data_IF_230238488825
#
_entry.id   IF_230238488825
#
_cell.length_a   1.000
_cell.length_b   1.000
_cell.length_c   1.000
_cell.angle_alpha   90.00
_cell.angle_beta   90.00
_cell.angle_gamma   90.00
#
_symmetry.space_group_name_H-M   'P 1'
#
loop_
_entity.id
_entity.type
_entity.pdbx_description
1 polymer ?
#
# COMPACT_ATOMS: atom_id res chain seq x y z
N UNK A 1 -21.10 -3.70 -12.73
CA UNK A 1 -20.01 -4.42 -11.86
C UNK A 1 -20.27 -5.62 -10.75
N UNK A 2 -20.34 -6.98 -10.96
CA UNK A 2 -20.33 -7.46 -9.42
C UNK A 2 -19.54 -6.73 -8.34
N UNK A 3 -19.97 -6.78 -7.29
CA UNK A 3 -19.65 -6.76 -5.69
C UNK A 3 -17.83 -6.78 -5.89
N UNK A 4 -17.08 -6.13 -5.71
CA UNK A 4 -15.71 -6.73 -5.12
C UNK A 4 -15.63 -8.26 -3.78
N UNK A 5 -15.33 -9.36 -4.71
CA UNK A 5 -15.43 -10.22 -3.15
C UNK A 5 -14.70 -9.95 -2.69
N UNK A 6 -14.71 -10.60 -1.42
CA UNK A 6 -13.64 -10.11 0.15
C UNK A 6 -12.04 -11.28 -0.89
N UNK A 7 -11.24 -10.79 -0.24
CA UNK A 7 -9.77 -11.36 -0.38
C UNK A 7 -9.66 -13.30 -0.24
N UNK A 8 -10.68 -13.20 0.98
CA UNK A 8 -10.89 -14.26 1.78
C UNK A 8 -11.69 -15.34 0.92
N UNK A 9 -12.47 -14.82 0.30
CA UNK A 9 -13.33 -15.55 -0.76
C UNK A 9 -12.16 -15.97 -1.86
N UNK A 10 -11.74 -15.59 -2.87
CA UNK A 10 -11.30 -15.59 -4.12
C UNK A 10 -9.62 -16.50 -3.90
N UNK A 11 -9.43 -16.14 -2.26
CA UNK A 11 -8.32 -17.50 -1.27
C UNK A 11 -9.06 -19.24 -1.30
N UNK A 12 -10.33 -18.89 -0.98
CA UNK A 12 -10.78 -19.79 -1.09
C UNK A 12 -11.19 -20.85 -1.95
N UNK A 13 -11.20 -20.10 -3.35
CA UNK A 13 -11.29 -20.81 -4.83
C UNK A 13 -9.80 -21.16 -5.16
N UNK A 14 -8.75 -20.98 -4.92
CA UNK A 14 -7.53 -20.83 -4.87
C UNK A 14 -6.60 -22.17 -3.92
N UNK A 15 -7.73 -22.59 -2.74
CA UNK A 15 -6.94 -23.67 -1.76
C UNK A 15 -6.86 -25.16 -2.38
N UNK A 16 -7.70 -25.24 -3.74
CA UNK A 16 -7.22 -26.90 -4.24
C UNK A 16 -5.19 -26.34 -4.85
N UNK A 17 -5.17 -24.81 -5.29
CA UNK A 17 -3.47 -24.82 -5.95
C UNK A 17 -2.55 -25.05 -4.80
N UNK A 18 -2.86 -24.40 -4.09
CA UNK A 18 -1.80 -24.29 -2.61
C UNK A 18 -0.67 -24.60 -2.75
N UNK A 19 -0.73 -26.17 -3.08
CA UNK A 19 0.46 -26.74 -2.74
C UNK A 19 1.16 -25.96 -4.21
N UNK A 20 0.41 -26.44 -5.29
CA UNK A 20 1.50 -25.79 -6.20
C UNK A 20 2.04 -24.60 -5.91
N UNK A 21 1.20 -23.51 -5.64
CA UNK A 21 2.08 -22.01 -5.27
C UNK A 21 3.65 -22.01 -4.06
N UNK A 22 3.69 -23.21 -4.02
CA UNK A 22 5.00 -23.53 -2.58
C UNK A 22 6.71 -23.34 -3.54
N UNK A 23 6.96 -22.24 -3.04
CA UNK A 23 8.68 -21.78 -4.12
C UNK A 23 8.19 -21.06 -4.99
N UNK A 24 6.96 -20.50 -5.38
CA UNK A 24 6.46 -19.59 -7.01
C UNK A 24 7.15 -18.36 -6.40
N UNK A 25 8.06 -17.66 -7.40
CA UNK A 25 8.22 -16.41 -7.41
C UNK A 25 7.21 -15.11 -7.29
N UNK A 26 5.92 -15.46 -8.20
CA UNK A 26 4.99 -14.18 -7.74
C UNK A 26 4.67 -14.19 -6.56
N UNK A 27 4.00 -14.93 -5.92
CA UNK A 27 3.87 -15.28 -4.12
C UNK A 27 4.83 -14.66 -3.58
N UNK A 28 6.21 -14.80 -3.65
CA UNK A 28 7.60 -13.98 -3.07
C UNK A 28 7.44 -12.85 -3.56
N UNK A 29 7.15 -12.14 -4.41
CA UNK A 29 7.43 -11.01 -5.25
C UNK A 29 6.13 -9.66 -4.26
N UNK A 30 4.81 -10.78 -4.13
CA UNK A 30 3.44 -9.95 -3.97
C UNK A 30 3.66 -9.40 -2.56
N UNK A 31 3.98 -10.61 -1.21
CA UNK A 31 4.54 -10.91 -0.14
C UNK A 31 5.96 -9.42 0.50
N UNK A 32 6.75 -9.44 -0.67
CA UNK A 32 7.99 -9.05 -0.43
C UNK A 32 7.56 -7.78 -0.72
N UNK A 33 6.88 -7.31 -1.76
CA UNK A 33 6.57 -5.40 -1.76
C UNK A 33 5.62 -5.54 -0.96
N UNK A 34 4.96 -5.62 -0.39
CA UNK A 34 3.66 -5.64 0.81
C UNK A 34 5.12 -4.99 1.79
N UNK A 35 5.55 -5.77 2.51
CA UNK A 35 6.05 -5.73 3.21
C UNK A 35 7.30 -4.33 2.71
N UNK A 36 8.01 -4.93 2.02
CA UNK A 36 8.36 -3.14 1.82
C UNK A 36 8.10 -1.64 1.86
N UNK A 37 6.58 -2.08 1.34
CA UNK A 37 6.03 -0.91 1.89
C UNK A 37 5.67 -0.30 2.99
N UNK A 38 5.01 -1.33 3.81
CA UNK A 38 5.12 -1.39 5.20
C UNK A 38 6.15 -0.59 6.20
N UNK A 39 7.36 -1.18 6.10
CA UNK A 39 8.70 -0.61 6.12
C UNK A 39 8.92 1.20 5.49
N UNK A 40 8.22 1.29 4.36
CA UNK A 40 8.93 2.75 4.22
C UNK A 40 8.04 3.83 4.76
N UNK A 41 6.88 3.13 5.02
CA UNK A 41 5.21 3.94 5.35
C UNK A 41 6.31 3.97 7.03
N UNK A 42 5.92 2.79 7.67
CA UNK A 42 6.52 3.20 9.30
C UNK A 42 7.72 3.99 8.99
N UNK A 43 9.20 4.58 8.37
CA UNK A 43 10.12 4.91 8.69
C UNK A 43 9.77 5.96 8.23
N UNK A 44 8.98 6.74 7.30
CA UNK A 44 8.35 8.25 6.97
C UNK A 44 7.91 8.32 7.59
N UNK A 45 6.52 8.17 8.57
CA UNK A 45 5.69 8.53 9.87
C UNK A 45 6.88 9.02 10.91
N UNK A 46 7.84 7.93 11.38
CA UNK A 46 8.87 7.90 12.42
C UNK A 46 9.48 9.22 12.11
N UNK A 47 10.17 8.88 11.18
CA UNK A 47 10.90 10.14 10.14
C UNK A 47 9.88 11.74 10.30
N UNK A 48 8.99 11.50 9.75
CA UNK A 48 7.24 12.97 10.24
C UNK A 48 7.82 13.54 11.32
N UNK A 49 7.18 12.20 12.32
CA UNK A 49 7.46 12.66 13.83
C UNK A 49 8.51 13.48 14.62
N UNK A 50 9.85 12.87 13.91
CA UNK A 50 10.97 13.28 14.37
C UNK A 50 11.18 14.93 13.56
N UNK A 51 10.41 15.26 12.96
CA UNK A 51 10.47 16.68 12.25
C UNK A 51 11.03 16.93 10.96
N UNK A 52 11.55 15.62 10.35
CA UNK A 52 12.33 15.65 8.94
C UNK A 52 11.42 16.42 8.14
N UNK A 53 12.27 16.56 6.91
CA UNK A 53 11.73 17.53 5.73
C UNK A 53 10.99 16.55 4.50
N UNK A 54 9.93 16.83 4.83
CA UNK A 54 8.56 16.32 4.21
C UNK A 54 8.91 15.69 2.87
N UNK A 55 9.15 16.51 2.23
CA UNK A 55 9.80 17.15 1.00
C UNK A 55 10.67 14.86 0.28
N UNK A 56 11.31 14.77 1.62
CA UNK A 56 12.17 13.59 1.59
C UNK A 56 11.23 12.04 1.98
N UNK A 57 10.48 12.80 2.79
CA UNK A 57 9.24 11.31 2.55
C UNK A 57 8.22 11.19 2.00
N UNK A 58 7.83 12.24 1.26
CA UNK A 58 7.13 11.83 0.12
C UNK A 58 7.98 10.65 -0.78
N UNK A 59 9.53 11.15 -1.09
CA UNK A 59 9.72 10.77 -1.98
C UNK A 59 10.39 9.34 -2.15
N UNK A 60 10.37 8.87 -0.84
CA UNK A 60 10.04 7.37 0.06
C UNK A 60 8.67 6.59 0.09
N UNK A 61 7.75 7.67 0.10
CA UNK A 61 6.26 6.63 -0.08
C UNK A 61 5.60 6.38 -1.33
N UNK A 62 6.00 7.68 -1.72
CA UNK A 62 5.10 7.77 -3.50
C UNK A 62 5.04 6.31 -4.26
N UNK A 63 5.54 5.25 -3.95
CA UNK A 63 5.46 3.95 -4.88
C UNK A 63 6.24 3.35 -3.87
N UNK A 64 5.92 3.26 -2.31
CA UNK A 64 6.25 2.31 -1.23
C UNK A 64 5.23 0.90 -1.69
N UNK A 65 4.19 0.83 -2.14
CA UNK A 65 2.65 -0.20 -2.70
C UNK A 65 2.89 -0.74 -3.59
N UNK A 66 3.80 0.25 -4.83
CA UNK A 66 3.59 -0.15 -6.68
C UNK A 66 4.31 -1.27 -6.40
N UNK A 67 3.72 -2.07 -7.59
CA UNK A 67 4.48 -3.49 -8.01
C UNK A 67 5.79 -2.51 -8.50
N UNK A 68 6.75 -3.06 -8.17
CA UNK A 68 7.94 -2.74 -9.09
C UNK A 68 7.79 -3.51 -10.34
N UNK A 69 9.15 -3.11 -11.20
CA UNK A 69 8.96 -3.46 -12.46
C UNK A 69 9.13 -5.20 -13.12
N UNK A 70 9.54 -6.13 -11.75
CA UNK A 70 9.19 -7.35 -11.51
C UNK A 70 7.90 -8.06 -11.42
N UNK A 71 7.76 -7.55 -10.09
CA UNK A 71 5.85 -7.73 -10.16
C UNK A 71 5.05 -7.81 -11.12
N UNK A 72 5.38 -6.01 -11.59
CA UNK A 72 4.09 -5.43 -12.88
C UNK A 72 4.65 -6.33 -13.88
N UNK A 73 5.57 -7.04 -14.31
CA UNK A 73 5.99 -8.10 -15.42
C UNK A 73 5.25 -9.30 -15.22
N UNK A 74 5.52 -10.00 -14.04
CA UNK A 74 4.88 -11.33 -13.59
C UNK A 74 3.33 -11.13 -13.54
N UNK A 75 2.61 -9.96 -12.78
CA UNK A 75 0.88 -9.79 -13.63
C UNK A 75 0.84 -9.81 -14.82
N UNK A 76 1.60 -8.67 -15.50
CA UNK A 76 1.28 -8.76 -16.78
C UNK A 76 1.34 -9.84 -17.88
N UNK A 77 2.14 -10.91 -17.59
CA UNK A 77 2.50 -12.19 -18.14
C UNK A 77 1.30 -12.79 -17.53
N UNK A 78 0.85 -13.08 -16.50
CA UNK A 78 0.03 -13.71 -16.00
C UNK A 78 -1.39 -13.56 -17.29
N UNK A 79 -1.70 -11.60 -16.67
CA UNK A 79 -3.17 -11.58 -17.59
C UNK A 79 -3.09 -11.92 -19.34
N UNK A 80 -1.70 -12.31 -19.61
CA UNK A 80 -1.42 -12.90 -20.95
C UNK A 80 -1.57 -14.31 -21.32
N UNK A 81 -1.19 -14.37 -20.09
CA UNK A 81 -1.32 -16.39 -19.91
C UNK A 81 -2.98 -16.61 -19.72
N UNK A 82 -3.80 -15.89 -19.22
CA UNK A 82 -5.13 -16.39 -18.96
C UNK A 82 -6.24 -15.87 -19.93
N UNK A 83 -5.75 -14.61 -21.06
CA UNK A 83 -6.03 -14.56 -22.31
C UNK A 83 -6.15 -15.25 -23.48
N UNK A 84 -5.06 -16.10 -23.30
CA UNK A 84 -4.85 -16.63 -24.63
C UNK A 84 -4.38 -17.98 -23.73
N UNK A 85 -4.09 -18.48 -22.66
CA UNK A 85 -3.15 -20.02 -22.80
C UNK A 85 -4.25 -20.75 -21.43
N UNK A 86 -3.70 -21.54 -21.02
CA UNK A 86 -4.38 -21.95 -19.70
C UNK A 86 -3.70 -21.92 -18.51
N UNK A 87 -3.92 -21.15 -17.63
CA UNK A 87 -3.18 -20.14 -16.68
C UNK A 87 -3.47 -21.29 -16.00
N UNK A 88 -1.87 -21.20 -15.16
CA UNK A 88 -1.13 -22.18 -13.96
C UNK A 88 -2.13 -21.39 -12.62
N UNK A 89 -1.39 -22.28 -11.38
CA UNK A 89 -2.35 -21.79 -9.98
C UNK A 89 -1.47 -20.60 -9.41
N UNK A 90 -0.28 -19.95 -10.06
CA UNK A 90 0.36 -19.01 -10.16
C UNK A 90 0.08 -17.41 -10.45
N UNK A 91 -0.55 -17.99 -12.17
CA UNK A 91 -1.61 -16.71 -12.79
C UNK A 91 -3.02 -16.65 -12.32
N UNK A 92 -3.26 -17.46 -11.93
CA UNK A 92 -4.77 -17.46 -11.47
C UNK A 92 -4.52 -16.88 -9.52
N UNK A 93 -3.35 -17.04 -9.39
CA UNK A 93 -2.98 -16.15 -7.52
C UNK A 93 -2.68 -15.03 -7.90
N UNK A 94 -1.57 -14.93 -9.00
CA UNK A 94 -1.26 -13.06 -8.95
C UNK A 94 -2.75 -12.29 -9.33
N UNK A 95 -3.62 -12.59 -10.57
CA UNK A 95 -4.63 -12.37 -10.95
C UNK A 95 -5.63 -12.10 -9.69
N UNK A 96 -5.89 -12.95 -8.72
CA UNK A 96 -6.63 -12.79 -7.76
C UNK A 96 -6.43 -11.70 -6.80
N UNK A 97 -4.79 -11.49 -6.79
CA UNK A 97 -4.32 -10.58 -5.58
C UNK A 97 -4.02 -9.22 -6.14
N UNK A 98 -4.08 -8.86 -7.82
CA UNK A 98 -3.87 -7.83 -8.61
C UNK A 98 -4.51 -6.85 -8.13
N UNK A 99 -6.09 -7.14 -8.02
CA UNK A 99 -7.29 -5.68 -7.66
C UNK A 99 -6.78 -4.79 -6.05
N UNK A 100 -6.74 -6.29 -5.36
CA UNK A 100 -6.19 -5.49 -3.83
C UNK A 100 -4.64 -4.83 -3.88
N UNK A 101 -3.82 -4.85 -4.80
CA UNK A 101 -2.44 -3.74 -4.92
C UNK A 101 -2.94 -2.87 -5.60
N UNK A 102 -3.78 -3.01 -5.92
CA UNK A 102 -4.28 -1.62 -6.71
C UNK A 102 -5.01 -0.93 -6.08
N UNK A 103 -6.25 -1.50 -5.26
CA UNK A 103 -6.78 -0.83 -4.31
C UNK A 103 -5.58 -0.40 -3.26
N UNK A 104 -4.85 -0.73 -2.83
CA UNK A 104 -3.81 -0.05 -1.98
C UNK A 104 -3.15 0.96 -2.46
N UNK A 105 -2.63 1.02 -3.62
CA UNK A 105 -1.81 1.58 -4.36
C UNK A 105 -2.64 3.11 -4.52
N UNK A 106 -3.88 2.86 -5.01
CA UNK A 106 -4.63 4.07 -4.79
C UNK A 106 -5.33 4.62 -3.34
N UNK A 107 -5.25 3.57 -2.50
CA UNK A 107 -5.46 4.68 -0.83
C UNK A 107 -4.00 5.66 -0.50
N UNK A 108 -3.00 4.89 -1.04
CA UNK A 108 -1.62 4.81 -0.58
C UNK A 108 -1.07 6.37 -1.56
N UNK A 109 -1.54 6.46 -2.69
CA UNK A 109 -1.53 7.53 -3.23
C UNK A 109 -2.92 9.03 -2.90
N UNK A 110 -3.59 8.39 -2.59
CA UNK A 110 -4.77 9.36 -1.64
C UNK A 110 -4.04 9.79 0.00
N UNK A 111 -3.29 9.44 0.26
CA UNK A 111 -2.43 9.29 1.80
C UNK A 111 -1.67 10.47 1.11
N UNK A 112 -0.70 9.70 0.22
CA UNK A 112 0.81 10.62 -0.18
C UNK A 112 0.03 12.72 -0.54
N UNK A 113 -1.33 12.42 -1.24
CA UNK A 113 -2.08 13.75 -1.35
C UNK A 113 -2.28 14.40 -0.52
N UNK A 114 -2.47 13.59 0.93
CA UNK A 114 -2.86 14.33 1.84
C UNK A 114 -1.82 14.63 2.69
N UNK A 115 -0.90 14.29 2.78
CA UNK A 115 0.26 14.65 3.38
C UNK A 115 0.85 15.53 2.59
N UNK A 116 0.90 15.88 0.94
CA UNK A 116 1.39 17.14 0.50
C UNK A 116 0.97 17.78 0.81
N UNK A 117 -0.33 17.47 1.25
CA UNK A 117 -1.39 19.07 1.59
C UNK A 117 -0.75 19.41 2.98
N UNK A 118 -0.65 18.63 4.14
CA UNK A 118 -0.18 19.14 5.27
C UNK A 118 1.46 19.56 5.35
N UNK A 119 2.41 19.63 4.56
CA UNK A 119 3.55 20.37 4.17
C UNK A 119 3.50 21.90 3.84
N UNK A 120 2.68 21.42 2.67
CA UNK A 120 2.39 23.02 2.26
C UNK A 120 1.92 23.97 2.99
N UNK A 121 0.94 23.50 3.88
CA UNK A 121 0.27 24.15 5.35
C UNK A 121 1.40 24.41 5.87
N UNK A 122 2.63 23.50 6.52
CA UNK A 122 3.55 24.13 7.16
C UNK A 122 4.33 24.88 6.56
N UNK A 123 5.14 24.44 5.44
CA UNK A 123 5.78 25.59 4.71
C UNK A 123 5.03 27.30 4.78
N UNK A 124 3.46 27.11 4.56
CA UNK A 124 3.08 28.74 4.86
C UNK A 124 2.98 29.34 6.11
N UNK A 125 3.03 28.49 7.34
CA UNK A 125 3.17 28.63 8.44
C UNK A 125 4.53 29.05 9.28
N UNK A 126 5.54 28.43 8.71
CA UNK A 126 6.64 29.32 8.67
C UNK A 126 7.46 30.31 7.55
N UNK A 127 6.53 30.51 6.33
CA UNK A 127 7.29 31.28 5.70
C UNK A 127 6.94 32.92 5.75
N UNK A 128 5.62 33.28 6.51
CA UNK A 128 5.36 34.65 6.60
C UNK A 128 3.74 35.08 7.34
N UNK A 129 3.74 35.00 9.00
CA UNK A 129 2.62 35.88 9.12
C UNK A 129 2.85 36.92 9.73
N UNK A 130 1.50 37.81 8.90
CA UNK A 130 1.53 39.36 9.56
C UNK A 130 0.12 39.45 10.43
N UNK A 131 -0.02 39.04 11.38
CA UNK A 131 -1.11 39.39 12.81
C UNK A 131 -1.12 38.11 13.45
N UNK A 132 -1.25 38.09 14.77
CA UNK A 132 -1.21 37.21 15.66
C UNK A 132 -2.45 36.77 15.44
N UNK A 133 -3.45 36.84 15.27
CA UNK A 133 -4.77 36.18 15.16
C UNK A 133 -5.39 35.22 14.29
N UNK A 134 -4.15 35.52 12.94
CA UNK A 134 -4.12 34.33 11.77
C UNK A 134 -3.21 33.36 12.12
N UNK A 135 -2.64 33.59 13.18
CA UNK A 135 -1.47 32.82 13.07
C UNK A 135 -2.13 31.18 14.44
N UNK A 136 -2.80 31.78 15.29
CA UNK A 136 -3.45 30.71 16.06
C UNK A 136 -4.29 29.52 15.07
N UNK A 137 -5.38 30.19 14.20
CA UNK A 137 -5.94 29.40 13.13
C UNK A 137 -5.63 28.50 12.23
N UNK A 138 -4.35 28.93 11.54
CA UNK A 138 -3.58 27.99 10.62
C UNK A 138 -2.59 26.80 11.24
N UNK A 139 -2.53 27.32 12.50
CA UNK A 139 -1.26 26.16 13.66
C UNK A 139 -2.36 25.48 13.79
N UNK A 140 -3.91 25.36 14.38
CA UNK A 140 -4.83 24.49 14.21
C UNK A 140 -5.08 23.90 12.85
N UNK A 141 -5.42 24.21 11.82
CA UNK A 141 -5.45 23.68 10.92
C UNK A 141 -4.01 22.96 10.09
N UNK A 142 -3.56 23.56 10.66
CA UNK A 142 -1.74 22.19 10.66
C UNK A 142 -2.26 21.05 10.91
N UNK A 143 -2.43 21.50 12.33
CA UNK A 143 -2.65 20.21 13.34
C UNK A 143 -3.67 19.18 13.20
N UNK A 144 -4.80 19.53 12.89
CA UNK A 144 -5.78 18.59 12.21
C UNK A 144 -5.57 18.04 10.57
N UNK A 145 -4.83 18.77 10.22
CA UNK A 145 -4.32 17.85 9.03
C UNK A 145 -3.31 16.91 9.00
N UNK A 146 -2.13 17.49 10.05
CA UNK A 146 -1.41 16.56 10.05
C UNK A 146 -2.20 15.16 10.95
N UNK A 147 -2.78 15.30 11.88
CA UNK A 147 -3.35 14.10 12.79
C UNK A 147 -4.54 13.43 11.28
N UNK A 148 -5.20 14.27 10.74
CA UNK A 148 -5.67 12.94 9.50
C UNK A 148 -4.99 12.52 8.84
N UNK A 149 -3.68 12.99 8.41
CA UNK A 149 -2.91 12.07 7.47
C UNK A 149 -2.27 10.52 8.73
N UNK A 150 -1.91 11.07 10.01
CA UNK A 150 -1.74 9.97 10.80
C UNK A 150 -2.91 9.05 10.66
N UNK A 151 -4.20 9.13 10.70
CA UNK A 151 -5.07 8.05 10.56
C UNK A 151 -5.11 7.36 9.51
N UNK A 152 -4.82 8.13 8.75
CA UNK A 152 -5.34 7.73 7.16
C UNK A 152 -4.12 6.68 6.58
N UNK A 153 -2.41 7.41 7.24
CA UNK A 153 -1.57 5.96 7.33
C UNK A 153 -2.07 5.05 8.16
N UNK A 154 -2.27 5.18 9.43
CA UNK A 154 -2.40 3.96 10.32
C UNK A 154 -3.56 2.83 9.47
N UNK A 155 -4.25 3.69 9.37
CA UNK A 155 -5.89 3.13 7.98
C UNK A 155 -4.99 1.94 6.80
N UNK A 156 -3.84 2.79 6.04
CA UNK A 156 -3.39 2.21 5.18
C UNK A 156 -2.35 0.41 5.85
N UNK A 157 -1.42 0.90 6.80
CA UNK A 157 -0.86 0.10 7.50
C UNK A 157 -1.20 -1.02 8.00
N UNK A 158 -2.82 -0.86 8.66
CA UNK A 158 -2.74 -1.74 9.36
C UNK A 158 -4.05 -3.02 8.00
N UNK A 159 -4.38 -2.57 6.87
CA UNK A 159 -5.10 -2.90 5.95
C UNK A 159 -3.91 -3.64 5.24
N UNK A 160 -2.74 -3.39 5.02
CA UNK A 160 -1.36 -4.12 4.21
C UNK A 160 -1.01 -4.67 5.36
N UNK A 161 -0.96 -5.12 6.75
CA UNK A 161 -0.48 -5.90 7.36
C UNK A 161 -1.81 -6.79 7.32
N UNK A 162 -3.12 -6.53 7.64
CA UNK A 162 -3.66 -7.65 7.43
C UNK A 162 -3.82 -8.97 6.11
N UNK A 163 -3.65 -8.09 4.89
CA UNK A 163 -3.31 -8.34 4.24
C UNK A 163 -2.02 -9.54 3.42
N UNK A 164 -0.92 -9.25 4.23
CA UNK A 164 0.64 -9.89 4.29
C UNK A 164 -0.02 -10.90 5.19
N UNK A 165 -0.93 -11.02 6.19
CA UNK A 165 -0.69 -11.52 7.16
C UNK A 165 -2.26 -13.00 6.38
N UNK A 166 -3.00 -12.61 5.87
CA UNK A 166 -3.98 -13.52 4.79
C UNK A 166 -3.24 -14.25 4.14
N UNK A 167 -2.24 -13.41 3.24
CA UNK A 167 -1.27 -14.10 2.24
C UNK A 167 -0.70 -15.39 2.41
N UNK A 168 0.36 -14.78 4.32
CA UNK A 168 1.40 -15.50 4.85
C UNK A 168 1.01 -16.97 5.74
N UNK A 169 -0.89 -16.99 6.42
CA UNK A 169 -1.46 -18.12 6.20
C UNK A 169 -2.07 -18.92 5.28
N UNK A 170 -1.80 -17.94 4.10
CA UNK A 170 -2.98 -18.82 3.00
C UNK A 170 -1.70 -19.78 2.54
N UNK A 171 -0.29 -18.99 2.29
CA UNK A 171 1.21 -19.96 1.92
C UNK A 171 1.30 -21.21 2.51
N UNK A 172 1.29 -20.34 4.10
CA UNK A 172 2.23 -21.52 4.91
C UNK A 172 1.38 -22.71 5.49
N UNK A 173 -0.20 -22.72 4.86
CA UNK A 173 -1.22 -23.88 5.25
C UNK A 173 -0.39 -24.90 4.31
N UNK A 174 0.17 -24.79 3.49
CA UNK A 174 0.76 -25.57 2.11
C UNK A 174 1.41 -27.18 2.95
N UNK A 175 1.40 -26.65 4.20
CA UNK A 175 2.89 -27.74 5.09
C UNK A 175 2.34 -28.50 5.78
N UNK A 176 1.04 -29.26 5.32
CA UNK A 176 0.85 -30.66 5.83
C UNK A 176 -0.34 -31.71 5.18
#
# INVERSE_FOLDING_TARGET
MPPAQPLSRLLADLTGDRQALRGERGPTLVVGTLRRGVALWESAIADFDAGADAAVLIDSVERALTPDGELAAEIARSRDVFEHGVPLPVDRFLLTVAPELDALVERSRTVVGALRKAIALERRSRSRWRGTGNRATALVDRDLVMEDVRVRVRGLLEQTTALIDALDRFLARSSF
#
